data_IF_688334082969
#
_entry.id   IF_688334082969
#
_cell.length_a   1.000
_cell.length_b   1.000
_cell.length_c   1.000
_cell.angle_alpha   90.00
_cell.angle_beta   90.00
_cell.angle_gamma   90.00
#
_symmetry.space_group_name_H-M   'P 1'
#
loop_
_entity.id
_entity.type
_entity.pdbx_description
1 polymer ?
#
# COMPACT_ATOMS: atom_id res chain seq x y z
N UNK A 1 26.57 22.07 -15.33
CA UNK A 1 26.18 20.40 -15.21
C UNK A 1 24.82 20.38 -14.49
N UNK A 2 23.61 19.62 -15.46
CA UNK A 2 22.07 19.55 -14.71
C UNK A 2 22.83 18.57 -13.31
N UNK A 3 21.72 18.51 -12.23
CA UNK A 3 21.81 17.83 -11.60
C UNK A 3 21.33 16.05 -12.13
N UNK A 4 21.69 14.57 -11.61
CA UNK A 4 20.66 14.03 -12.14
C UNK A 4 19.82 13.34 -11.78
N UNK A 5 18.62 12.90 -12.64
CA UNK A 5 17.40 12.91 -12.04
C UNK A 5 17.29 11.10 -13.10
N UNK A 6 15.69 10.55 -12.61
CA UNK A 6 15.12 9.36 -13.48
C UNK A 6 14.31 10.10 -14.90
N UNK A 7 14.42 8.93 -15.64
CA UNK A 7 13.14 8.78 -16.61
C UNK A 7 12.03 8.24 -16.90
N UNK A 8 11.55 7.90 -15.81
CA UNK A 8 10.24 7.31 -15.55
C UNK A 8 9.21 8.04 -16.06
N UNK A 9 9.02 9.37 -15.67
CA UNK A 9 8.15 10.32 -15.92
C UNK A 9 8.82 11.52 -16.00
N UNK A 10 7.57 12.83 -16.83
CA UNK A 10 8.18 14.08 -16.82
C UNK A 10 7.42 14.84 -15.50
N UNK A 11 7.99 15.98 -15.49
CA UNK A 11 7.17 16.95 -13.96
C UNK A 11 6.06 17.39 -14.81
N UNK A 12 4.96 17.21 -14.21
CA UNK A 12 3.72 17.28 -14.52
C UNK A 12 2.79 18.25 -12.83
N UNK A 13 2.73 19.35 -13.06
CA UNK A 13 2.54 19.68 -12.18
C UNK A 13 0.40 19.79 -12.08
N UNK A 14 0.03 19.31 -10.92
CA UNK A 14 -1.82 19.04 -10.56
C UNK A 14 -2.55 20.09 -11.42
N UNK A 15 -2.05 21.18 -11.21
CA UNK A 15 -3.28 22.24 -11.58
C UNK A 15 -3.01 22.36 -12.88
N UNK A 16 -2.12 21.76 -13.85
CA UNK A 16 -2.29 22.00 -15.18
C UNK A 16 -2.68 20.47 -15.93
N UNK A 17 -3.05 19.45 -15.14
CA UNK A 17 -3.64 18.17 -15.56
C UNK A 17 -4.91 18.37 -16.05
N UNK A 18 -5.39 17.39 -16.95
CA UNK A 18 -6.58 17.27 -17.46
C UNK A 18 -7.81 16.78 -15.96
N UNK A 19 -8.61 17.41 -16.15
CA UNK A 19 -9.96 16.87 -14.72
C UNK A 19 -10.48 15.53 -15.56
N UNK A 20 -10.76 14.68 -14.51
CA UNK A 20 -12.02 13.73 -14.77
C UNK A 20 -12.62 13.80 -13.86
N UNK A 21 -13.59 12.43 -13.87
CA UNK A 21 -14.14 12.01 -12.68
C UNK A 21 -14.06 10.33 -12.17
N UNK A 22 -13.90 10.04 -11.55
CA UNK A 22 -13.86 9.07 -10.86
C UNK A 22 -15.48 7.96 -11.46
N UNK A 23 -15.55 6.60 -11.11
CA UNK A 23 -16.94 6.22 -11.46
C UNK A 23 -18.05 6.93 -10.56
N UNK A 24 -19.45 6.92 -11.14
CA UNK A 24 -20.19 7.78 -11.09
C UNK A 24 -20.29 9.23 -10.54
N UNK A 25 -19.13 9.59 -11.65
CA UNK A 25 -19.24 11.19 -11.47
C UNK A 25 -17.67 11.63 -9.74
N UNK A 26 -17.36 10.25 -8.79
CA UNK A 26 -16.99 10.59 -7.97
C UNK A 26 -15.28 11.04 -8.11
N UNK A 27 -15.50 12.00 -7.01
CA UNK A 27 -13.67 13.34 -7.21
C UNK A 27 -12.75 12.20 -6.51
N UNK A 28 -12.76 12.06 -5.52
CA UNK A 28 -11.74 11.93 -4.05
C UNK A 28 -11.98 10.12 -4.14
N UNK A 29 -10.87 9.45 -4.85
CA UNK A 29 -10.99 8.10 -3.96
C UNK A 29 -9.95 7.78 -3.35
N UNK A 30 -10.51 6.91 -1.92
CA UNK A 30 -10.01 6.12 -0.95
C UNK A 30 -9.67 5.37 -0.75
N UNK A 31 -8.80 4.49 -0.52
CA UNK A 31 -8.53 2.76 -0.44
C UNK A 31 -7.50 2.65 0.99
N UNK A 32 -7.67 1.69 1.11
CA UNK A 32 -6.86 1.15 2.29
C UNK A 32 -5.37 0.01 1.93
N UNK A 33 -4.59 0.01 2.30
CA UNK A 33 -3.34 -0.29 1.86
C UNK A 33 -3.05 -1.48 3.25
N UNK A 34 -3.27 -2.52 3.59
CA UNK A 34 -2.91 -3.39 4.45
C UNK A 34 -2.04 -4.51 4.44
N UNK A 35 -1.10 -4.48 5.05
CA UNK A 35 0.30 -5.35 4.88
C UNK A 35 0.54 -6.12 5.86
N UNK A 36 0.34 -7.27 5.08
CA UNK A 36 0.28 -8.50 5.67
C UNK A 36 1.78 -9.38 5.15
N UNK A 37 2.91 -9.12 6.37
CA UNK A 37 4.26 -9.82 6.42
C UNK A 37 4.24 -10.46 7.02
N UNK A 38 5.33 -11.56 6.53
CA UNK A 38 6.15 -12.25 7.75
C UNK A 38 7.02 -11.78 7.66
N UNK A 39 8.27 -12.38 8.77
CA UNK A 39 9.87 -11.90 9.21
C UNK A 39 10.14 -13.41 9.31
N UNK A 40 11.37 -13.49 9.29
CA UNK A 40 12.16 -14.58 9.85
C UNK A 40 12.43 -14.57 10.92
N UNK A 41 12.46 -15.21 11.82
CA UNK A 41 12.70 -15.14 13.54
C UNK A 41 14.48 -14.95 13.41
N UNK A 42 15.06 -13.89 14.41
CA UNK A 42 16.87 -13.90 14.44
C UNK A 42 17.52 -13.02 13.79
N UNK A 43 16.40 -12.62 12.48
CA UNK A 43 17.34 -11.97 11.21
C UNK A 43 17.24 -10.72 11.49
N UNK A 44 16.40 -10.04 12.62
CA UNK A 44 16.66 -8.41 12.48
C UNK A 44 15.78 -7.71 11.76
N UNK A 45 15.54 -7.64 10.26
CA UNK A 45 15.08 -7.00 9.25
C UNK A 45 13.43 -6.63 9.97
N UNK A 46 12.89 -5.20 9.80
CA UNK A 46 11.71 -4.81 10.40
C UNK A 46 11.27 -3.75 10.83
N UNK A 47 10.30 -3.48 11.33
CA UNK A 47 9.94 -1.97 11.88
C UNK A 47 10.44 -2.50 13.57
N UNK A 48 11.07 -1.95 14.48
CA UNK A 48 11.45 -2.22 15.50
C UNK A 48 10.81 -1.70 16.63
N UNK A 49 10.70 -1.62 17.64
CA UNK A 49 9.81 -1.77 18.95
C UNK A 49 11.00 -1.04 19.55
N UNK A 50 12.21 -1.75 19.70
CA UNK A 50 13.14 -1.80 21.09
C UNK A 50 14.61 -1.93 19.54
N UNK A 51 15.00 -1.27 18.85
CA UNK A 51 16.15 -1.47 18.23
C UNK A 51 17.58 -1.41 19.16
N UNK A 52 18.24 -2.62 19.01
CA UNK A 52 19.74 -3.02 19.21
C UNK A 52 19.30 -4.11 20.71
N UNK A 53 18.21 -4.75 20.54
CA UNK A 53 17.94 -5.80 21.82
C UNK A 53 18.91 -6.69 21.48
N UNK A 54 18.84 -7.75 22.67
CA UNK A 54 19.42 -8.71 23.10
C UNK A 54 18.84 -9.82 21.38
N UNK A 55 20.03 -10.51 21.33
CA UNK A 55 20.21 -11.50 19.88
C UNK A 55 19.72 -13.11 21.46
N UNK A 56 19.06 -13.85 20.00
CA UNK A 56 17.92 -13.56 19.31
C UNK A 56 16.79 -12.61 19.31
N UNK A 57 16.26 -11.90 18.71
CA UNK A 57 15.31 -10.81 18.35
C UNK A 57 14.34 -11.25 19.00
N UNK A 58 13.69 -11.64 19.76
CA UNK A 58 12.32 -11.91 20.37
C UNK A 58 11.36 -10.78 20.82
N UNK A 59 12.02 -10.15 21.01
CA UNK A 59 10.82 -9.04 21.64
C UNK A 59 10.53 -8.21 20.14
N UNK A 60 11.44 -8.02 18.99
CA UNK A 60 10.57 -7.72 17.81
C UNK A 60 9.76 -8.29 16.83
N UNK A 61 10.34 -9.80 17.14
CA UNK A 61 9.73 -10.71 16.05
C UNK A 61 8.37 -11.21 16.82
N UNK A 62 8.14 -11.27 18.10
CA UNK A 62 7.01 -11.57 18.42
C UNK A 62 5.90 -10.47 18.71
N UNK A 63 6.24 -9.05 18.77
CA UNK A 63 5.67 -8.15 18.39
C UNK A 63 5.12 -8.13 17.19
N UNK A 64 5.36 -7.83 16.16
CA UNK A 64 5.34 -8.39 14.96
C UNK A 64 4.25 -9.80 14.55
N UNK A 65 4.50 -10.38 15.37
CA UNK A 65 4.07 -11.94 14.70
C UNK A 65 2.19 -11.52 16.10
N UNK A 66 1.89 -10.56 16.95
CA UNK A 66 1.14 -10.54 17.63
C UNK A 66 -0.01 -9.86 16.34
N UNK A 67 0.53 -9.17 15.22
CA UNK A 67 -0.30 -8.49 14.07
C UNK A 67 -0.98 -10.10 13.09
N UNK A 68 -0.31 -10.42 13.24
CA UNK A 68 -0.50 -11.79 12.80
C UNK A 68 -1.47 -12.94 13.49
N UNK A 69 -1.59 -13.08 15.04
CA UNK A 69 -2.11 -13.71 15.56
C UNK A 69 -3.65 -12.43 16.01
N UNK A 70 -3.47 -11.81 16.08
CA UNK A 70 -4.90 -10.90 17.00
C UNK A 70 -4.59 -9.45 16.04
N UNK A 71 -4.05 -8.54 15.94
CA UNK A 71 -4.19 -7.23 15.28
C UNK A 71 -5.35 -7.26 14.12
N UNK A 72 -4.82 -8.80 13.02
CA UNK A 72 -5.07 -8.67 11.65
C UNK A 72 -6.90 -8.75 11.79
N UNK A 73 -7.23 -9.36 12.67
CA UNK A 73 -8.43 -10.08 12.83
C UNK A 73 -9.63 -9.01 13.48
N UNK A 74 -8.66 -8.16 14.48
CA UNK A 74 -10.02 -7.00 14.36
C UNK A 74 -9.69 -5.67 13.67
N UNK A 75 -8.79 -5.53 12.78
CA UNK A 75 -8.96 -5.15 11.83
C UNK A 75 -10.16 -5.52 9.91
N UNK A 76 -9.64 -6.50 10.07
CA UNK A 76 -11.40 -7.49 9.48
C UNK A 76 -12.33 -7.02 9.77
N UNK A 77 -12.22 -7.20 11.12
CA UNK A 77 -14.07 -6.93 11.33
C UNK A 77 -14.46 -5.71 11.65
N UNK A 78 -13.31 -4.90 11.95
CA UNK A 78 -13.64 -3.21 11.71
C UNK A 78 -13.96 -2.51 9.59
N UNK A 79 -13.05 -3.17 8.86
CA UNK A 79 -13.66 -2.98 7.55
C UNK A 79 -14.62 -3.75 7.15
N UNK A 80 -14.63 -4.60 7.64
CA UNK A 80 -16.50 -5.66 7.39
C UNK A 80 -17.43 -4.34 7.75
N UNK A 81 -17.11 -4.21 9.37
CA UNK A 81 -18.62 -3.51 9.63
C UNK A 81 -18.39 -1.99 9.15
N UNK A 82 -17.44 -1.71 8.56
CA UNK A 82 -17.59 -0.25 7.77
C UNK A 82 -17.45 0.06 6.27
N UNK A 83 -17.52 -1.44 6.02
CA UNK A 83 -17.88 -2.11 4.61
C UNK A 83 -16.76 -1.15 3.61
N UNK A 84 -15.24 -0.80 4.00
CA UNK A 84 -14.02 -0.60 3.44
C UNK A 84 -14.03 -1.25 3.07
N UNK A 85 -12.96 -1.24 1.33
CA UNK A 85 -12.68 -2.22 0.71
C UNK A 85 -11.29 -2.26 1.19
N UNK A 86 -10.52 -2.96 0.51
CA UNK A 86 -9.23 -3.36 1.35
C UNK A 86 -8.35 -3.82 0.21
N UNK A 87 -6.88 -3.32 -0.04
CA UNK A 87 -6.12 -3.72 -0.38
C UNK A 87 -5.30 -4.94 0.21
N UNK A 88 -4.99 -5.59 0.14
CA UNK A 88 -3.94 -6.82 0.96
C UNK A 88 -2.60 -6.89 0.07
N UNK A 89 -1.75 -6.22 1.36
CA UNK A 89 -0.04 -6.44 0.56
C UNK A 89 0.50 -7.36 0.88
N UNK A 90 0.60 -8.98 0.09
CA UNK A 90 0.70 -9.71 1.18
C UNK A 90 2.40 -10.61 0.73
N UNK A 91 2.82 -10.54 1.67
CA UNK A 91 3.78 -11.70 1.44
C UNK A 91 3.82 -13.19 0.95
N UNK A 92 4.21 -13.50 0.50
CA UNK A 92 4.01 -14.50 -0.38
C UNK A 92 3.63 -15.93 0.64
N UNK A 93 5.01 -16.07 1.91
CA UNK A 93 5.40 -16.54 2.92
C UNK A 93 3.67 -16.73 3.53
N UNK A 94 3.36 -16.25 3.55
CA UNK A 94 1.68 -15.65 4.56
C UNK A 94 1.11 -16.43 4.50
N UNK A 95 0.98 -17.59 2.95
CA UNK A 95 -0.14 -18.64 3.09
C UNK A 95 0.40 -20.00 3.28
N UNK A 96 2.11 -20.05 3.52
CA UNK A 96 2.48 -20.94 4.46
C UNK A 96 1.92 -20.79 6.26
N UNK A 97 2.64 -19.66 6.39
CA UNK A 97 3.01 -19.49 8.28
C UNK A 97 1.32 -19.06 8.72
N UNK A 98 0.51 -18.29 8.28
CA UNK A 98 -0.47 -17.58 9.04
C UNK A 98 -1.33 -17.38 7.58
N UNK A 99 -2.23 -18.33 6.52
CA UNK A 99 -2.83 -18.41 6.01
C UNK A 99 -4.56 -17.77 6.21
N UNK A 100 -5.01 -17.69 7.27
CA UNK A 100 -6.02 -17.63 8.19
C UNK A 100 -6.65 -15.94 8.35
N UNK A 101 -4.77 -15.80 8.17
CA UNK A 101 -4.85 -14.02 7.90
C UNK A 101 -5.44 -13.28 6.61
N UNK A 102 -5.06 -13.94 5.52
CA UNK A 102 -5.29 -13.78 4.35
C UNK A 102 -7.05 -14.27 4.22
N UNK A 103 -7.24 -15.28 4.54
CA UNK A 103 -8.61 -15.83 4.62
C UNK A 103 -9.83 -14.83 5.91
N UNK A 104 -9.35 -13.95 6.28
CA UNK A 104 -10.39 -12.85 7.47
C UNK A 104 -10.43 -12.54 6.12
N UNK A 105 -9.87 -11.82 4.91
CA UNK A 105 -10.49 -10.74 3.53
C UNK A 105 -10.44 -11.55 2.65
N UNK A 106 -12.14 -11.97 2.67
CA UNK A 106 -12.59 -12.86 1.62
C UNK A 106 -12.70 -12.01 0.07
N UNK A 107 -12.80 -10.96 0.37
CA UNK A 107 -13.20 -10.00 -0.70
C UNK A 107 -12.46 -8.84 -1.13
N UNK A 108 -10.53 -9.13 -0.35
CA UNK A 108 -9.76 -7.85 -0.47
C UNK A 108 -9.18 -8.30 -1.70
N UNK A 109 -8.80 -7.31 -2.64
CA UNK A 109 -7.45 -6.99 -3.65
C UNK A 109 -6.20 -7.83 -2.95
N UNK A 110 -5.89 -8.68 -3.11
CA UNK A 110 -4.60 -9.59 -3.49
C UNK A 110 -2.95 -8.58 -4.47
N UNK A 111 -2.36 -7.64 -3.75
CA UNK A 111 -1.20 -6.79 -3.86
C UNK A 111 0.25 -7.71 -3.93
N UNK A 112 0.96 -8.11 -4.59
CA UNK A 112 2.34 -8.73 -4.35
C UNK A 112 3.38 -7.91 -3.47
N UNK A 113 3.75 -8.25 -2.45
CA UNK A 113 4.48 -7.83 -1.47
C UNK A 113 6.16 -8.60 -1.55
N UNK A 114 6.49 -9.34 -2.17
CA UNK A 114 8.24 -10.03 -2.19
C UNK A 114 7.61 -11.51 -1.12
N UNK A 115 8.42 -12.23 -0.83
CA UNK A 115 8.51 -13.00 -0.32
C UNK A 115 8.07 -13.04 1.31
N UNK A 116 9.04 -12.26 1.63
CA UNK A 116 9.17 -11.69 2.88
C UNK A 116 9.44 -10.07 3.27
N UNK A 117 9.08 -9.58 4.23
CA UNK A 117 9.63 -8.33 5.12
C UNK A 117 11.29 -8.62 5.38
N UNK A 118 11.39 -9.61 5.70
CA UNK A 118 13.40 -9.98 5.74
C UNK A 118 14.49 -9.72 4.45
N UNK A 119 13.81 -9.71 3.32
CA UNK A 119 14.01 -9.46 2.25
C UNK A 119 14.25 -7.71 1.77
N UNK A 120 15.16 -7.46 1.19
CA UNK A 120 15.26 -6.32 0.49
C UNK A 120 15.49 -6.10 -1.05
N UNK A 121 14.07 -6.16 -1.78
CA UNK A 121 14.56 -6.15 -3.11
C UNK A 121 15.18 -5.48 -4.37
N UNK A 122 15.80 -4.30 -3.40
CA UNK A 122 16.79 -3.24 -4.41
C UNK A 122 18.20 -3.53 -4.27
N UNK A 123 18.45 -4.69 -3.38
CA UNK A 123 19.86 -5.33 -3.22
C UNK A 123 19.86 -6.42 -3.82
N UNK A 124 18.93 -6.82 -4.95
CA UNK A 124 19.09 -8.56 -5.43
C UNK A 124 20.13 -7.33 -7.08
N UNK A 125 20.15 -8.46 -7.26
CA UNK A 125 20.31 -8.32 -8.53
C UNK A 125 19.50 -8.59 -10.36
N UNK A 126 19.30 -8.07 -11.17
CA UNK A 126 18.18 -8.24 -12.28
C UNK A 126 17.54 -9.47 -11.53
N UNK A 127 18.53 -10.59 -12.14
CA UNK A 127 17.99 -12.33 -12.28
C UNK A 127 17.08 -12.21 -10.89
N UNK A 128 17.56 -12.06 -9.71
CA UNK A 128 16.91 -12.33 -8.58
C UNK A 128 15.76 -11.83 -7.94
N UNK A 129 15.69 -10.63 -8.56
CA UNK A 129 14.90 -9.28 -8.53
C UNK A 129 13.73 -10.27 -9.67
N UNK A 130 13.92 -10.35 -10.38
CA UNK A 130 12.81 -11.25 -11.13
C UNK A 130 12.10 -12.29 -10.77
N UNK A 131 13.12 -13.30 -10.34
CA UNK A 131 12.84 -14.55 -10.03
C UNK A 131 12.01 -14.24 -8.45
N UNK A 132 12.04 -13.67 -7.45
CA UNK A 132 11.61 -12.80 -6.45
C UNK A 132 10.04 -12.55 -6.42
N UNK A 133 9.57 -11.89 -7.67
CA UNK A 133 8.71 -11.37 -8.72
C UNK A 133 8.07 -12.31 -9.10
N UNK A 134 8.56 -13.40 -9.99
CA UNK A 134 7.56 -14.24 -10.32
C UNK A 134 7.35 -15.59 -9.27
N UNK A 135 8.29 -15.79 -8.33
CA UNK A 135 8.21 -16.45 -7.61
C UNK A 135 6.71 -16.46 -6.33
N UNK A 136 6.74 -15.02 -6.02
CA UNK A 136 5.81 -14.08 -5.06
C UNK A 136 4.40 -14.35 -6.25
N UNK A 137 4.47 -14.36 -7.19
CA UNK A 137 3.21 -14.13 -7.77
C UNK A 137 3.00 -15.42 -8.33
N UNK A 138 3.59 -16.42 -8.54
CA UNK A 138 3.17 -17.66 -8.69
C UNK A 138 2.46 -18.68 -7.16
N UNK A 139 3.20 -18.23 -6.04
CA UNK A 139 2.58 -18.57 -4.83
C UNK A 139 1.63 -17.62 -4.66
N UNK A 140 1.03 -16.46 -4.70
CA UNK A 140 -0.43 -15.82 -4.61
C UNK A 140 -1.39 -16.49 -5.72
N UNK A 141 -0.61 -16.64 -7.02
CA UNK A 141 -1.70 -17.04 -7.84
C UNK A 141 -2.11 -18.56 -7.39
N UNK A 142 -1.33 -19.46 -7.00
CA UNK A 142 -1.27 -20.74 -6.30
C UNK A 142 -2.88 -21.06 -5.50
N UNK A 143 -2.38 -19.86 -4.60
CA UNK A 143 -3.77 -20.58 -3.21
C UNK A 143 -4.76 -19.12 -3.61
N UNK A 144 -4.87 -18.13 -4.21
CA UNK A 144 -6.01 -17.49 -4.37
C UNK A 144 -6.74 -17.85 -5.80
N UNK A 145 -5.78 -18.77 -6.87
CA UNK A 145 -6.84 -18.53 -7.83
C UNK A 145 -6.55 -17.37 -8.84
N UNK A 146 -5.90 -16.35 -8.37
CA UNK A 146 -5.92 -14.46 -8.95
C UNK A 146 -4.49 -14.64 -9.13
N UNK A 147 -4.40 -14.29 -10.54
CA UNK A 147 -2.80 -13.59 -10.20
C UNK A 147 -2.59 -12.24 -9.72
N UNK A 148 -1.77 -11.35 -8.92
CA UNK A 148 -1.89 -10.07 -8.49
C UNK A 148 -1.71 -9.15 -9.94
N UNK A 149 -2.15 -7.91 -9.41
CA UNK A 149 -1.94 -7.19 -10.38
C UNK A 149 -1.23 -5.81 -10.08
N UNK A 150 -0.72 -5.65 -8.80
CA UNK A 150 -0.59 -4.42 -7.95
C UNK A 150 0.73 -5.11 -7.57
N UNK A 151 1.82 -4.16 -7.15
CA UNK A 151 3.12 -4.67 -6.10
C UNK A 151 3.56 -3.16 -5.37
N UNK A 152 3.92 -4.16 -4.39
CA UNK A 152 4.39 -2.70 -3.71
C UNK A 152 6.14 -3.91 -3.38
N UNK A 153 7.47 -3.68 -3.35
CA UNK A 153 8.46 -3.85 -2.83
C UNK A 153 8.39 -3.88 -1.26
N UNK A 154 9.02 -5.12 -0.82
CA UNK A 154 8.85 -4.97 0.76
C UNK A 154 9.83 -3.88 1.38
N UNK A 155 9.36 -2.73 2.13
CA UNK A 155 10.20 -1.46 2.99
C UNK A 155 10.03 -0.87 1.86
N UNK A 156 9.31 -0.51 0.66
CA UNK A 156 9.29 0.00 -0.59
C UNK A 156 10.79 0.20 -1.31
N UNK A 157 11.44 -0.90 -1.35
CA UNK A 157 12.91 -1.54 -1.47
C UNK A 157 12.44 -1.67 -2.92
N UNK A 158 13.30 -1.06 -3.83
CA UNK A 158 12.95 -1.54 -5.07
C UNK A 158 14.66 -1.04 -5.86
N UNK A 159 14.93 -2.12 -7.04
CA UNK A 159 15.85 -1.56 -7.90
C UNK A 159 15.00 -0.51 -9.14
N UNK A 160 16.67 0.01 -9.72
CA UNK A 160 16.24 1.23 -10.36
C UNK A 160 15.38 0.83 -11.86
N UNK A 161 16.01 -0.54 -11.74
CA UNK A 161 14.71 -2.14 -12.82
C UNK A 161 13.47 -2.42 -12.52
N UNK A 162 13.07 -2.09 -11.38
CA UNK A 162 11.93 -3.06 -10.82
C UNK A 162 10.34 -2.43 -11.68
N UNK A 163 10.13 -1.46 -11.96
CA UNK A 163 9.55 -1.15 -12.66
C UNK A 163 9.36 -2.06 -14.25
N UNK A 164 10.46 -1.99 -15.14
CA UNK A 164 10.65 -2.96 -16.16
C UNK A 164 10.38 -4.31 -15.64
N UNK A 165 10.60 -4.23 -14.45
CA UNK A 165 10.81 -6.34 -14.31
C UNK A 165 9.28 -6.68 -14.17
N UNK A 166 8.62 -5.29 -13.23
CA UNK A 166 7.13 -5.70 -12.97
C UNK A 166 6.06 -5.56 -14.29
N UNK A 167 6.29 -4.89 -14.97
CA UNK A 167 5.30 -4.68 -16.46
C UNK A 167 5.82 -5.69 -17.06
N UNK A 168 7.52 -6.33 -17.31
CA UNK A 168 7.48 -7.42 -17.78
C UNK A 168 6.95 -8.60 -17.55
N UNK A 169 7.06 -8.97 -16.37
CA UNK A 169 6.01 -10.28 -15.52
C UNK A 169 4.71 -9.88 -15.32
N UNK A 170 3.89 -9.01 -16.12
CA UNK A 170 2.83 -8.75 -16.25
C UNK A 170 1.70 -8.19 -15.33
N UNK A 171 2.69 -7.19 -14.49
CA UNK A 171 1.86 -6.04 -12.91
C UNK A 171 1.43 -4.99 -14.26
N UNK A 172 0.08 -4.56 -13.72
CA UNK A 172 -0.14 -3.07 -14.16
C UNK A 172 0.29 -1.83 -13.67
N UNK A 173 -0.06 -2.31 -11.65
CA UNK A 173 0.18 -1.04 -11.67
C UNK A 173 1.66 -1.14 -10.42
N UNK A 174 1.97 -0.08 -9.47
CA UNK A 174 2.82 -0.50 -8.66
C UNK A 174 2.66 0.74 -7.51
N UNK A 175 2.90 0.52 -6.07
CA UNK A 175 2.45 1.21 -5.20
C UNK A 175 4.61 2.02 -4.73
N UNK A 176 4.93 2.25 -4.99
CA UNK A 176 6.78 2.03 -4.18
C UNK A 176 6.77 3.57 -4.56
N UNK A 177 6.38 4.74 -5.14
CA UNK A 177 6.28 5.99 -5.33
C UNK A 177 5.19 6.92 -4.57
N UNK A 178 5.59 7.77 -3.92
CA UNK A 178 4.49 8.26 -3.11
C UNK A 178 4.63 9.94 -3.29
N UNK A 179 4.61 10.12 -4.66
CA UNK A 179 5.05 11.26 -5.20
C UNK A 179 3.71 12.42 -5.78
N UNK A 180 2.32 11.78 -5.91
CA UNK A 180 1.17 12.36 -6.09
C UNK A 180 0.28 11.83 -5.96
N UNK A 181 -0.86 13.26 -6.02
CA UNK A 181 -1.84 12.41 -5.48
C UNK A 181 -3.27 12.02 -6.33
N UNK A 182 -2.68 11.87 -7.55
CA UNK A 182 -2.94 11.39 -8.57
C UNK A 182 -2.08 10.03 -9.20
N UNK A 183 -2.72 8.84 -9.96
CA UNK A 183 -2.01 8.08 -10.63
C UNK A 183 -0.98 8.61 -12.18
N UNK A 184 -0.45 8.12 -12.18
CA UNK A 184 1.05 8.54 -12.99
C UNK A 184 1.52 7.51 -14.04
N UNK A 185 1.31 7.99 -14.89
CA UNK A 185 2.00 6.30 -16.17
C UNK A 185 3.83 6.71 -16.26
N UNK A 186 4.24 5.43 -15.64
CA UNK A 186 6.08 5.32 -15.76
C UNK A 186 6.22 4.70 -16.67
N UNK A 187 7.15 5.14 -17.51
CA UNK A 187 7.88 5.05 -18.84
C UNK A 187 8.88 3.54 -18.22
N UNK A 188 8.96 2.19 -19.21
CA UNK A 188 9.52 1.21 -18.81
C UNK A 188 10.35 0.34 -20.40
N UNK A 189 11.19 -0.51 -19.89
CA UNK A 189 11.84 -0.93 -20.85
C UNK A 189 10.79 -1.21 -22.64
N UNK A 190 10.01 -1.59 -21.95
CA UNK A 190 8.87 -2.20 -23.33
C UNK A 190 7.25 -2.02 -23.32
N UNK A 191 7.41 -0.49 -22.74
CA UNK A 191 5.82 0.25 -22.36
C UNK A 191 5.39 1.24 -21.42
N UNK A 192 4.67 0.52 -20.27
CA UNK A 192 4.65 1.55 -19.44
C UNK A 192 3.94 0.62 -18.27
N UNK A 193 3.95 1.37 -16.86
CA UNK A 193 3.36 0.85 -15.65
C UNK A 193 2.63 2.12 -15.41
N UNK A 194 1.51 1.73 -14.10
CA UNK A 194 0.72 2.61 -13.66
C UNK A 194 1.39 2.78 -11.98
N UNK A 195 1.76 4.34 -11.32
CA UNK A 195 1.92 4.48 -10.36
C UNK A 195 0.68 4.78 -9.54
N UNK A 196 0.55 3.82 -8.81
CA UNK A 196 -1.00 4.43 -8.05
C UNK A 196 -0.33 5.10 -6.60
N UNK A 197 -0.73 6.17 -6.36
CA UNK A 197 -0.44 6.72 -5.08
C UNK A 197 -0.51 5.92 -3.90
N UNK A 198 0.58 5.35 -2.62
CA UNK A 198 0.90 5.36 -1.68
C UNK A 198 1.54 5.96 -0.96
N UNK A 199 0.95 6.28 0.12
CA UNK A 199 1.40 7.41 1.25
C UNK A 199 2.40 7.18 2.09
N UNK A 200 3.18 8.09 2.24
CA UNK A 200 4.31 7.69 3.62
C UNK A 200 3.81 8.81 4.62
N UNK A 201 3.09 9.83 4.55
CA UNK A 201 2.56 10.89 5.23
C UNK A 201 1.38 9.79 6.43
N UNK A 202 0.43 9.36 5.29
CA UNK A 202 -0.62 8.45 6.27
C UNK A 202 -0.27 6.74 6.30
N UNK A 203 1.20 6.78 6.69
CA UNK A 203 1.25 5.72 6.91
C UNK A 203 2.15 5.20 8.23
N UNK A 204 1.65 4.16 9.17
CA UNK A 204 1.94 3.90 10.42
C UNK A 204 3.33 3.39 10.70
N UNK A 205 3.63 3.01 9.92
CA UNK A 205 5.99 2.82 9.77
C UNK A 205 5.94 4.24 10.69
N UNK A 206 6.03 5.09 9.28
CA UNK A 206 7.11 6.52 9.48
C UNK A 206 6.57 7.23 10.62
N UNK A 207 5.03 6.83 10.80
CA UNK A 207 4.87 8.02 11.50
C UNK A 207 4.71 7.57 13.05
N UNK A 208 4.06 6.12 13.57
CA UNK A 208 4.36 5.78 14.81
C UNK A 208 5.65 5.25 14.91
N UNK A 209 6.48 4.58 14.13
CA UNK A 209 7.60 3.62 14.90
C UNK A 209 8.60 4.71 14.36
N UNK A 210 9.05 5.47 13.25
CA UNK A 210 9.73 6.30 13.46
C UNK A 210 9.84 7.75 13.86
N UNK A 211 8.76 8.31 13.93
CA UNK A 211 8.59 9.76 14.38
C UNK A 211 8.00 9.58 15.63
N UNK A 212 7.77 8.34 16.12
CA UNK A 212 7.18 8.18 17.49
C UNK A 212 5.80 8.77 18.03
N UNK A 213 5.19 9.17 17.18
CA UNK A 213 3.42 10.12 17.04
C UNK A 213 2.67 9.00 17.55
N UNK A 214 1.66 9.33 19.00
CA UNK A 214 0.36 8.43 19.16
C UNK A 214 -0.24 8.19 18.40
N UNK A 215 -1.53 7.41 18.66
CA UNK A 215 -2.09 6.58 17.80
C UNK A 215 -3.56 7.88 17.81
N UNK A 216 -3.91 8.73 18.72
CA UNK A 216 -4.64 9.83 18.59
C UNK A 216 -4.19 10.51 17.48
N UNK A 217 -2.72 10.85 17.72
CA UNK A 217 -2.04 11.79 16.48
C UNK A 217 -1.62 11.29 14.84
N UNK A 218 -1.99 9.94 14.93
CA UNK A 218 -2.12 9.50 13.50
C UNK A 218 -3.75 9.62 12.90
N UNK A 219 -4.53 9.29 13.85
CA UNK A 219 -5.71 9.25 13.64
C UNK A 219 -6.25 10.76 12.84
N UNK A 220 -5.94 12.25 13.94
CA UNK A 220 -5.79 12.90 13.57
C UNK A 220 -5.24 13.69 11.85
N UNK A 221 -4.34 13.24 11.63
CA UNK A 221 -4.06 12.62 10.30
C UNK A 221 -4.27 12.76 9.64
N UNK A 222 -4.99 11.26 9.49
CA UNK A 222 -5.51 10.71 8.48
C UNK A 222 -7.45 11.61 8.32
N UNK A 223 -7.82 12.56 9.46
CA UNK A 223 -8.72 13.26 9.59
C UNK A 223 -8.65 14.26 8.59
N UNK A 224 -7.81 15.16 8.88
CA UNK A 224 -7.09 16.27 8.32
C UNK A 224 -6.88 16.30 7.04
N UNK A 225 -6.29 15.10 6.52
CA UNK A 225 -5.79 14.78 5.23
C UNK A 225 -6.69 14.56 4.27
N UNK A 226 -8.34 14.13 4.83
CA UNK A 226 -9.32 13.63 4.39
C UNK A 226 -9.99 14.87 4.11
N UNK A 227 -10.35 15.95 5.10
CA UNK A 227 -11.21 16.95 5.03
C UNK A 227 -10.18 17.88 4.09
N UNK A 228 -9.49 18.13 3.67
CA UNK A 228 -8.61 18.81 2.84
C UNK A 228 -8.77 18.20 1.57
N UNK A 229 -8.88 17.23 1.58
CA UNK A 229 -8.54 16.25 0.19
C UNK A 229 -10.08 16.74 -0.39
N UNK A 230 -10.69 16.32 0.48
CA UNK A 230 -12.20 16.34 0.38
C UNK A 230 -13.25 17.65 -0.12
N UNK A 231 -12.08 18.63 0.23
CA UNK A 231 -12.52 19.86 -0.49
C UNK A 231 -12.08 20.70 -1.51
N UNK A 232 -10.84 19.76 -1.59
CA UNK A 232 -9.96 20.02 -2.88
C UNK A 232 -10.39 19.11 -3.86
N UNK A 233 -11.30 17.84 -3.73
CA UNK A 233 -11.64 17.16 -4.67
C UNK A 233 -12.48 17.57 -5.88
N UNK A 234 -13.13 18.90 -5.26
CA UNK A 234 -13.67 19.79 -6.20
C UNK A 234 -13.63 20.47 -7.74
N UNK A 235 -12.49 20.58 -7.50
CA UNK A 235 -11.53 21.20 -8.27
C UNK A 235 -10.87 20.17 -9.30
N UNK A 236 -10.97 18.96 -8.65
CA UNK A 236 -9.79 17.91 -9.55
C UNK A 236 -9.85 16.45 -8.98
N UNK A 237 -9.48 15.53 -9.49
CA UNK A 237 -9.72 14.22 -8.76
C UNK A 237 -8.76 13.62 -7.94
N UNK A 238 -8.62 12.90 -7.07
CA UNK A 238 -7.38 12.67 -5.87
C UNK A 238 -7.70 11.45 -5.70
N UNK A 239 -6.52 10.78 -4.88
CA UNK A 239 -6.88 9.17 -4.25
C UNK A 239 -5.89 9.74 -3.29
N UNK A 240 -6.86 9.47 -1.84
CA UNK A 240 -6.40 9.47 -0.74
C UNK A 240 -5.96 7.61 -0.03
N UNK A 241 -4.75 7.33 0.07
CA UNK A 241 -4.22 5.83 0.45
C UNK A 241 -4.11 6.22 1.70
N UNK A 242 -4.26 4.75 2.48
CA UNK A 242 -4.09 4.84 4.60
C UNK A 242 -3.23 3.65 4.71
N UNK A 243 -1.97 3.67 4.72
CA UNK A 243 -1.24 2.30 4.54
C UNK A 243 -0.77 2.01 6.37
N UNK A 244 -0.91 0.60 6.47
CA UNK A 244 -1.45 0.07 7.95
C UNK A 244 -0.50 -0.91 7.81
N UNK A 245 -0.06 -1.58 8.90
CA UNK A 245 0.44 -2.47 9.44
C UNK A 245 -0.31 -3.19 10.53
N UNK A 246 -0.81 -4.18 10.47
CA UNK A 246 -1.23 -4.84 11.59
C UNK A 246 -0.67 -5.21 13.11
N UNK A 247 0.42 -5.54 13.02
CA UNK A 247 1.29 -4.85 14.12
C UNK A 247 1.62 -3.99 15.31
N UNK A 248 1.08 -2.78 14.19
CA UNK A 248 1.11 -1.36 14.81
C UNK A 248 -0.13 -0.84 15.13
N UNK A 249 -1.03 -0.76 14.64
CA UNK A 249 -2.70 -0.62 14.54
C UNK A 249 -3.76 -1.18 15.06
N UNK A 250 -3.32 -2.45 15.08
CA UNK A 250 -3.87 -3.56 15.69
C UNK A 250 -3.74 -3.91 16.83
N UNK A 251 -3.11 -3.30 17.91
CA UNK A 251 -2.88 -2.91 19.56
C UNK A 251 -4.12 -2.08 19.42
N UNK A 252 -4.84 -2.43 21.10
CA UNK A 252 -6.19 -1.97 20.95
C UNK A 252 -6.18 -0.27 21.47
N UNK A 253 -5.05 -0.15 21.63
CA UNK A 253 -4.95 1.34 21.87
C UNK A 253 -4.65 2.39 21.03
N UNK A 254 -4.40 1.86 19.71
CA UNK A 254 -3.95 2.63 18.55
C UNK A 254 -5.45 2.08 17.54
N UNK A 255 -5.74 0.92 17.29
CA UNK A 255 -6.97 0.63 17.10
C UNK A 255 -8.27 1.66 17.40
N UNK A 256 -8.20 1.84 18.79
CA UNK A 256 -9.58 2.85 19.09
C UNK A 256 -9.57 4.15 18.37
N UNK A 257 -8.19 4.43 17.89
CA UNK A 257 -8.27 5.87 17.08
C UNK A 257 -8.38 5.70 15.86
N UNK A 258 -8.06 4.15 15.09
CA UNK A 258 -7.95 4.45 13.46
C UNK A 258 -9.60 3.89 13.74
N UNK A 259 -9.78 3.40 14.59
CA UNK A 259 -11.45 3.34 14.50
C UNK A 259 -12.57 4.46 14.08
N UNK A 260 -12.02 5.35 15.01
CA UNK A 260 -12.38 6.91 14.89
C UNK A 260 -12.37 7.21 13.80
N UNK A 261 -10.80 7.39 13.24
CA UNK A 261 -10.82 8.44 12.25
C UNK A 261 -11.67 7.72 11.00
N UNK A 262 -11.46 6.48 10.42
CA UNK A 262 -12.27 5.88 9.83
C UNK A 262 -13.70 5.65 9.48
N UNK A 263 -14.78 6.17 11.02
CA UNK A 263 -15.97 5.95 11.30
C UNK A 263 -16.55 7.71 10.72
N UNK A 264 -15.14 8.40 11.22
CA UNK A 264 -15.40 9.89 10.82
C UNK A 264 -15.44 9.99 8.94
N UNK A 265 -14.44 9.28 8.55
CA UNK A 265 -14.57 9.78 6.62
C UNK A 265 -15.77 9.33 6.75
N UNK A 266 -16.57 7.31 6.73
CA UNK A 266 -17.38 7.31 6.41
C UNK A 266 -18.72 7.92 6.71
N UNK A 267 -18.61 8.99 8.03
CA UNK A 267 -20.05 9.31 8.13
C UNK A 267 -19.80 11.30 7.25
N UNK A 268 -18.30 11.53 7.03
CA UNK A 268 -18.70 12.96 6.30
C UNK A 268 -18.11 12.21 4.69
N UNK A 269 -18.23 10.98 4.34
CA UNK A 269 -18.01 11.17 3.26
C UNK A 269 -19.51 11.34 2.55
N UNK A 270 -19.22 12.30 1.45
CA UNK A 270 -20.13 13.08 0.30
C UNK A 270 -20.14 11.58 -0.75
N UNK A 271 -21.30 11.98 -1.55
CA UNK A 271 -21.53 11.27 -2.75
C UNK A 271 -20.01 11.17 -4.15
N UNK A 272 -19.24 12.54 -3.79
CA UNK A 272 -18.16 12.66 -4.27
C UNK A 272 -16.97 11.43 -3.91
N UNK A 273 -17.32 11.07 -2.69
CA UNK A 273 -16.33 10.05 -2.44
C UNK A 273 -16.19 8.77 -2.90
N UNK A 274 -15.52 8.08 -3.12
CA UNK A 274 -15.24 6.59 -4.05
C UNK A 274 -14.87 5.75 -3.11
N UNK A 275 -15.02 5.19 -1.84
CA UNK A 275 -14.19 3.89 -1.22
C UNK A 275 -13.82 3.01 -2.53
N UNK A 276 -12.69 2.26 -2.43
CA UNK A 276 -12.38 1.43 -3.44
C UNK A 276 -10.79 0.93 -2.96
N UNK A 277 -10.05 -0.33 -4.26
CA UNK A 277 -9.21 -0.62 -3.85
C UNK A 277 -8.20 0.60 -4.87
N UNK A 278 -6.64 -0.06 -4.66
CA UNK A 278 -5.64 0.61 -5.70
C UNK A 278 -5.90 -0.27 -6.97
N UNK A 279 -6.44 -1.30 -7.16
CA UNK A 279 -6.29 -1.99 -8.33
C UNK A 279 -7.56 -1.51 -9.20
N UNK A 280 -8.58 -1.19 -8.64
CA UNK A 280 -9.89 -0.64 -9.11
C UNK A 280 -9.51 1.10 -9.89
N UNK A 281 -8.63 1.79 -9.05
CA UNK A 281 -8.16 2.81 -8.80
C UNK A 281 -7.49 3.32 -10.77
N UNK A 282 -6.35 1.38 -10.50
CA UNK A 282 -5.26 1.47 -11.63
C UNK A 282 -6.63 1.07 -13.21
N UNK A 283 -7.41 0.23 -12.63
CA UNK A 283 -8.07 -0.17 -13.42
C UNK A 283 -9.14 0.97 -14.43
N UNK A 284 -9.35 2.00 -13.53
CA UNK A 284 -10.00 2.75 -13.79
C UNK A 284 -9.23 3.79 -14.82
N UNK A 285 -8.16 4.05 -14.41
CA UNK A 285 -7.10 4.87 -14.74
C UNK A 285 -7.01 4.66 -16.22
N UNK A 286 -6.39 3.12 -16.33
CA UNK A 286 -6.20 2.36 -17.55
C UNK A 286 -6.99 3.00 -18.82
N UNK A 287 -8.63 2.77 -18.76
CA UNK A 287 -9.57 3.32 -19.46
C UNK A 287 -9.66 5.04 -19.92
N UNK A 288 -9.25 5.54 -19.60
CA UNK A 288 -9.38 6.59 -19.35
C UNK A 288 -8.89 7.31 -20.99
N UNK A 289 -9.19 8.32 -21.87
CA UNK A 289 -8.45 8.55 -22.77
C UNK A 289 -6.91 9.20 -22.79
N UNK A 290 -5.93 8.56 -23.66
CA UNK A 290 -4.43 8.98 -23.11
C UNK A 290 -4.14 10.65 -23.17
N UNK A 291 -3.43 10.79 -22.37
CA UNK A 291 -3.07 12.13 -21.87
C UNK A 291 -3.73 12.38 -20.78
N UNK A 292 -5.05 11.85 -20.28
CA UNK A 292 -5.19 12.40 -18.91
C UNK A 292 -4.76 11.93 -17.40
N UNK A 293 -4.55 11.08 -17.24
CA UNK A 293 -3.52 10.77 -16.55
C UNK A 293 -2.26 10.70 -17.29
N UNK A 294 -1.04 12.07 -16.31
CA UNK A 294 0.11 11.97 -16.68
C UNK A 294 1.09 11.09 -16.82
#
# INVERSE_FOLDING_TARGET
MSAPTHNRYPYSPIPARAVYDWPGGKRLAIYVGLNLEWFSFGEGLGAELAPGGPQPDVLNYAWRDYGNRVGVFRLAELFGDLQVPVSLLVNSEMYRHAPETIAAFADAELVGHGRTNSERQGELTEYQERLLIEETTAEIERHSGQRPRGWLGPWISQSPLTPDLLQETGYRYLLDWCHDDQPVWMKTRHGRILSVPYPQELNDIPQIVARKREGPEFADMIVDAFEVMHDECSKRPLVMGIALHAYIVGWPHRFKHLARALRHIKQRASERVWFTTAGNIADYAEQLPPGTVP
#
